data_IF_189546893500
#
_entry.id   IF_189546893500
#
_cell.length_a   1.000
_cell.length_b   1.000
_cell.length_c   1.000
_cell.angle_alpha   90.00
_cell.angle_beta   90.00
_cell.angle_gamma   90.00
#
_symmetry.space_group_name_H-M   'P 1'
#
loop_
_entity.id
_entity.type
_entity.pdbx_description
1 polymer ?
#
# COMPACT_ATOMS: atom_id res chain seq x y z
N UNK A 1 1.89 -4.43 7.56
CA UNK A 1 1.25 -3.43 6.65
C UNK A 1 -0.47 -3.37 6.59
N UNK A 2 -0.46 -4.27 6.12
CA UNK A 2 -2.61 -5.15 5.78
C UNK A 2 -3.45 -4.69 7.47
N UNK A 3 -2.90 -4.90 8.29
CA UNK A 3 -3.41 -5.12 9.39
C UNK A 3 -3.54 -3.75 9.94
N UNK A 4 -2.43 -2.81 9.84
CA UNK A 4 -2.46 -1.60 10.00
C UNK A 4 -3.45 -0.90 9.29
N UNK A 5 -3.02 -0.70 8.13
CA UNK A 5 -4.28 -0.14 7.24
C UNK A 5 -6.13 -0.63 7.64
N UNK A 6 -6.25 -1.72 7.86
CA UNK A 6 -7.03 -2.23 8.16
C UNK A 6 -7.95 -1.97 9.66
N UNK A 7 -6.87 -1.68 10.72
CA UNK A 7 -7.21 -0.96 12.12
C UNK A 7 -7.67 0.67 11.67
N UNK A 8 -6.96 1.05 10.57
CA UNK A 8 -7.43 2.93 9.99
C UNK A 8 -8.80 2.56 9.83
N UNK A 9 -9.23 1.35 9.48
CA UNK A 9 -10.46 1.33 8.39
C UNK A 9 -11.44 1.42 9.72
N UNK A 10 -11.33 0.97 11.00
CA UNK A 10 -12.25 1.20 12.01
C UNK A 10 -12.23 2.45 12.42
N UNK A 11 -11.60 3.37 12.29
CA UNK A 11 -12.10 4.91 12.59
C UNK A 11 -11.91 5.41 14.04
N UNK A 12 -11.42 4.87 15.08
CA UNK A 12 -11.02 5.22 15.97
C UNK A 12 -9.72 6.29 16.33
N UNK A 13 -10.70 7.24 17.23
CA UNK A 13 -9.63 8.53 17.49
C UNK A 13 -8.05 7.87 18.32
N UNK A 14 -7.02 8.34 17.97
CA UNK A 14 -5.72 7.59 18.30
C UNK A 14 -4.82 7.56 17.68
N UNK A 15 -5.33 6.68 16.30
CA UNK A 15 -4.80 5.36 15.39
C UNK A 15 -4.08 5.74 14.78
N UNK A 16 -3.83 7.05 14.26
CA UNK A 16 -2.88 7.44 13.69
C UNK A 16 -1.24 7.00 13.80
N UNK A 17 -0.61 7.41 15.05
CA UNK A 17 0.44 6.88 15.84
C UNK A 17 0.12 5.65 15.93
N UNK A 18 -0.26 4.71 16.16
CA UNK A 18 -0.27 3.00 15.61
C UNK A 18 -0.18 2.40 14.67
N UNK A 19 -0.87 2.91 13.65
CA UNK A 19 -0.85 2.78 12.69
C UNK A 19 0.59 3.30 11.76
N UNK A 20 1.08 4.44 11.81
CA UNK A 20 2.09 5.06 11.25
C UNK A 20 3.12 3.84 12.05
N UNK A 21 3.32 3.86 13.25
CA UNK A 21 4.48 3.20 13.75
C UNK A 21 4.28 1.67 13.52
N UNK A 22 3.15 1.01 13.06
CA UNK A 22 3.21 -0.64 12.46
C UNK A 22 3.37 -0.45 11.01
N UNK A 23 3.01 0.76 9.98
CA UNK A 23 4.02 0.79 8.74
C UNK A 23 5.12 1.02 8.43
N UNK A 24 5.88 1.65 9.29
CA UNK A 24 6.62 2.18 9.40
C UNK A 24 7.92 0.90 9.49
N UNK A 25 7.49 -0.28 10.63
CA UNK A 25 8.34 -1.12 11.05
C UNK A 25 7.92 -2.09 9.78
N UNK A 26 6.96 -2.30 9.51
CA UNK A 26 6.68 -3.03 8.05
C UNK A 26 7.58 -2.68 6.93
N UNK A 27 7.42 -1.30 6.47
CA UNK A 27 8.30 -1.00 5.70
C UNK A 27 9.33 -1.83 5.31
N UNK A 28 10.58 -0.65 6.83
CA UNK A 28 11.74 -1.02 6.89
C UNK A 28 12.14 -2.11 6.94
N UNK A 29 11.47 -3.62 7.52
CA UNK A 29 11.41 -5.07 7.63
C UNK A 29 11.38 -5.26 6.25
N UNK A 30 10.56 -5.21 5.31
CA UNK A 30 10.11 -5.55 3.90
C UNK A 30 11.27 -4.98 3.09
N UNK A 31 11.62 -4.13 3.09
CA UNK A 31 12.96 -3.42 2.55
C UNK A 31 14.44 -4.22 2.75
N UNK A 32 14.72 -4.23 3.87
CA UNK A 32 15.49 -5.63 4.56
C UNK A 32 15.86 -6.68 3.77
N UNK A 33 14.56 -7.37 3.84
CA UNK A 33 14.50 -8.62 3.39
C UNK A 33 14.29 -8.64 1.71
N UNK A 34 13.86 -8.04 1.00
CA UNK A 34 14.08 -7.90 -0.27
C UNK A 34 15.30 -7.92 -0.60
N UNK A 35 16.20 -6.91 -0.25
CA UNK A 35 17.98 -6.21 -0.47
C UNK A 35 18.26 -7.98 -0.38
N UNK A 36 18.52 -8.77 0.99
CA UNK A 36 18.72 -10.00 1.69
C UNK A 36 18.33 -10.98 0.36
N UNK A 37 17.08 -11.20 0.31
CA UNK A 37 16.86 -11.75 -1.03
C UNK A 37 17.40 -11.89 -2.08
N UNK A 38 17.41 -11.00 -3.00
CA UNK A 38 17.65 -10.10 -3.86
C UNK A 38 19.47 -10.38 -3.79
N UNK A 39 20.28 -10.15 -2.60
CA UNK A 39 22.23 -10.76 -3.21
C UNK A 39 21.82 -12.05 -3.04
N UNK A 40 20.97 -12.75 -2.28
CA UNK A 40 21.36 -14.19 -2.39
C UNK A 40 20.92 -14.94 -3.71
N UNK A 41 19.50 -14.54 -4.43
CA UNK A 41 18.90 -14.91 -5.66
C UNK A 41 20.30 -15.26 -6.77
N UNK A 42 19.91 -13.57 -7.09
CA UNK A 42 21.03 -13.04 -7.91
C UNK A 42 22.75 -12.96 -8.10
N UNK A 43 23.28 -13.23 -7.23
CA UNK A 43 24.19 -12.53 -6.52
C UNK A 43 25.09 -11.33 -6.50
N UNK A 44 26.28 -11.38 -5.80
CA UNK A 44 26.86 -9.65 -6.44
C UNK A 44 27.16 -9.27 -7.01
N UNK A 45 27.32 -9.70 -8.32
CA UNK A 45 27.58 -9.06 -9.97
C UNK A 45 26.81 -8.52 -10.53
N UNK A 46 25.13 -8.73 -10.41
CA UNK A 46 24.24 -8.22 -11.07
C UNK A 46 23.25 -7.58 -9.69
N UNK A 47 23.70 -7.28 -8.13
CA UNK A 47 23.06 -6.60 -7.60
C UNK A 47 22.79 -5.19 -7.28
N UNK A 48 24.24 -4.57 -7.95
CA UNK A 48 23.53 -3.05 -8.37
C UNK A 48 22.51 -2.54 -9.51
N UNK A 49 22.37 -3.69 -10.68
CA UNK A 49 21.63 -3.23 -11.49
C UNK A 49 20.24 -3.33 -10.82
N UNK A 50 19.97 -4.49 -10.55
CA UNK A 50 18.95 -5.06 -9.59
C UNK A 50 18.07 -3.97 -8.26
N UNK A 51 19.30 -3.63 -7.82
CA UNK A 51 18.48 -2.83 -6.86
C UNK A 51 18.01 -1.20 -7.67
N UNK A 52 18.89 -0.93 -8.24
CA UNK A 52 18.27 0.55 -8.62
C UNK A 52 16.74 0.30 -9.62
N UNK A 53 16.94 -1.17 -10.66
CA UNK A 53 15.20 -1.82 -10.72
C UNK A 53 14.09 -1.27 -9.57
N UNK A 54 14.69 -2.10 -8.49
CA UNK A 54 14.11 -2.40 -7.46
C UNK A 54 13.26 -0.62 -6.89
N UNK A 55 14.48 0.10 -6.52
CA UNK A 55 14.66 1.52 -6.20
C UNK A 55 13.68 2.36 -7.27
N UNK A 56 13.49 2.32 -8.50
CA UNK A 56 12.65 3.09 -9.68
C UNK A 56 11.29 2.71 -9.69
N UNK A 57 10.83 1.03 -9.17
CA UNK A 57 9.76 0.49 -8.95
C UNK A 57 8.97 1.33 -7.78
N UNK A 58 9.35 1.41 -6.57
CA UNK A 58 8.80 1.80 -5.65
C UNK A 58 7.99 2.93 -5.79
N UNK A 59 9.01 4.47 -6.29
CA UNK A 59 8.23 5.74 -6.62
C UNK A 59 7.00 5.39 -8.08
N UNK A 60 7.10 4.74 -8.41
CA UNK A 60 6.45 4.39 -9.97
C UNK A 60 5.16 3.78 -9.43
N UNK A 61 5.19 3.03 -8.74
CA UNK A 61 3.97 2.10 -8.16
C UNK A 61 3.06 3.37 -7.25
N UNK A 62 4.14 3.89 -6.28
CA UNK A 62 3.19 5.33 -5.38
C UNK A 62 2.60 6.03 -6.69
N UNK A 63 3.17 6.68 -7.33
CA UNK A 63 2.72 7.85 -8.03
C UNK A 63 1.61 7.06 -9.12
N UNK A 64 1.32 6.04 -8.98
CA UNK A 64 -0.20 5.33 -10.07
C UNK A 64 -1.07 4.83 -9.34
N UNK A 65 -0.70 4.44 -7.64
CA UNK A 65 -1.54 4.41 -6.45
C UNK A 65 -2.09 5.73 -6.31
N UNK A 66 -1.32 6.30 -5.87
CA UNK A 66 -1.37 7.63 -5.65
C UNK A 66 -2.36 8.69 -6.80
N UNK A 67 -2.07 8.78 -7.80
CA UNK A 67 -2.22 9.50 -9.05
C UNK A 67 -3.35 8.98 -9.77
N UNK A 68 -4.09 7.74 -9.53
CA UNK A 68 -4.76 7.13 -9.94
C UNK A 68 -5.83 6.76 -9.26
N UNK A 69 -5.72 5.92 -8.21
CA UNK A 69 -6.74 5.24 -7.36
C UNK A 69 -6.95 6.39 -6.29
N UNK A 70 -5.94 6.97 -5.83
CA UNK A 70 -6.58 7.60 -4.69
C UNK A 70 -6.83 9.20 -4.90
N UNK A 71 -6.78 9.74 -6.47
CA UNK A 71 -7.61 10.75 -6.63
C UNK A 71 -8.63 10.34 -7.53
N UNK A 72 -8.72 9.49 -8.03
CA UNK A 72 -10.07 9.00 -8.76
C UNK A 72 -11.21 8.93 -7.86
N UNK A 73 -10.88 8.38 -6.81
CA UNK A 73 -11.79 7.74 -5.63
C UNK A 73 -12.41 9.12 -5.12
N UNK A 74 -11.41 10.22 -4.39
CA UNK A 74 -11.52 10.62 -4.14
C UNK A 74 -12.33 12.05 -4.78
N UNK A 75 -11.93 12.67 -5.75
CA UNK A 75 -13.26 13.24 -6.62
C UNK A 75 -14.53 12.81 -7.26
N UNK A 76 -14.85 11.42 -7.31
CA UNK A 76 -15.89 10.65 -7.58
C UNK A 76 -17.07 10.92 -5.84
N UNK A 77 -16.32 10.92 -4.99
CA UNK A 77 -16.97 10.98 -3.74
C UNK A 77 -17.22 12.61 -3.39
N UNK A 78 -16.09 13.37 -3.46
CA UNK A 78 -16.18 14.75 -3.46
C UNK A 78 -17.44 15.41 -4.74
N UNK A 79 -17.28 15.30 -5.28
CA UNK A 79 -18.88 15.77 -6.35
C UNK A 79 -19.90 14.85 -5.91
N UNK A 80 -20.02 13.76 -5.32
CA UNK A 80 -21.09 12.88 -4.49
C UNK A 80 -21.68 13.88 -3.60
N UNK A 81 -20.64 14.39 -2.63
CA UNK A 81 -21.33 15.37 -1.87
C UNK A 81 -21.46 16.53 -2.12
N UNK A 82 -20.78 17.41 -2.91
CA UNK A 82 -21.15 18.27 -3.31
C UNK A 82 -22.73 18.55 -4.24
N UNK A 83 -22.74 17.57 -5.00
CA UNK A 83 -24.01 17.18 -5.76
C UNK A 83 -25.65 17.36 -3.96
N UNK A 84 -24.74 16.82 -3.29
CA UNK A 84 -25.67 16.84 -2.01
C UNK A 84 -26.33 17.60 -0.89
N UNK A 85 -24.86 18.76 -1.20
CA UNK A 85 -24.96 19.99 -0.60
C UNK A 85 -25.70 20.56 -1.31
N UNK A 86 -25.58 20.87 -2.89
CA UNK A 86 -26.40 21.63 -3.30
C UNK A 86 -27.71 22.08 -3.26
N UNK A 87 -28.07 20.40 -2.97
CA UNK A 87 -29.71 20.16 -2.99
C UNK A 87 -30.12 20.44 -1.65
N UNK A 88 -28.99 20.84 -0.36
CA UNK A 88 -29.14 21.54 1.02
C UNK A 88 -29.48 22.99 0.90
N UNK A 89 -28.79 23.74 0.24
CA UNK A 89 -28.88 25.43 0.25
C UNK A 89 -27.50 25.92 1.17
N UNK A 90 -26.44 24.60 1.23
CA UNK A 90 -25.38 25.50 2.30
C UNK A 90 -23.78 25.90 0.75
N UNK A 91 -23.95 26.86 0.73
CA UNK A 91 -23.06 27.54 -0.29
C UNK A 91 -21.28 27.78 0.08
N UNK A 92 -21.13 26.74 0.47
CA UNK A 92 -19.79 26.70 0.61
C UNK A 92 -18.84 26.19 -0.75
N UNK A 93 -18.51 27.01 -1.73
CA UNK A 93 -17.62 26.15 -2.71
C UNK A 93 -16.37 25.69 -2.62
N UNK A 94 -16.10 25.09 -1.31
CA UNK A 94 -14.72 24.24 -1.23
C UNK A 94 -15.48 22.21 -1.43
N UNK A 95 -14.99 22.22 -2.65
CA UNK A 95 -14.85 20.79 -3.07
C UNK A 95 -13.84 20.04 -2.38
N UNK A 96 -14.41 19.87 -0.77
CA UNK A 96 -13.65 19.14 0.34
C UNK A 96 -14.36 18.00 0.76
N UNK A 97 -13.74 16.69 0.39
CA UNK A 97 -14.47 15.22 0.93
C UNK A 97 -14.16 15.78 2.66
N UNK A 98 -15.84 15.33 3.63
CA UNK A 98 -16.15 16.09 4.68
C UNK A 98 -15.70 14.34 5.56
N UNK A 99 -15.18 13.96 5.91
CA UNK A 99 -15.42 12.30 6.59
C UNK A 99 -14.40 11.35 6.52
N UNK A 100 -14.55 10.54 7.71
CA UNK A 100 -13.77 9.29 7.52
C UNK A 100 -13.89 8.63 6.23
N UNK A 101 -15.12 8.67 5.62
CA UNK A 101 -15.63 7.66 4.48
C UNK A 101 -14.78 7.78 3.26
N UNK A 102 -14.11 9.22 2.65
CA UNK A 102 -13.19 9.41 1.58
C UNK A 102 -11.58 8.65 1.70
N UNK A 103 -11.03 8.73 3.20
CA UNK A 103 -10.13 8.09 3.25
C UNK A 103 -10.00 6.55 3.74
N UNK A 104 -11.19 5.92 4.42
CA UNK A 104 -11.29 4.51 5.01
C UNK A 104 -11.53 4.18 3.62
N UNK A 105 -12.50 4.26 2.75
CA UNK A 105 -12.19 3.75 1.73
C UNK A 105 -10.93 3.26 0.39
N UNK A 106 -10.67 4.50 0.59
CA UNK A 106 -8.76 4.38 0.13
C UNK A 106 -8.21 3.17 0.66
N UNK A 107 -8.26 3.46 1.85
CA UNK A 107 -7.04 3.07 2.51
C UNK A 107 -7.91 0.90 3.15
N UNK A 108 -9.34 0.65 2.46
CA UNK A 108 -9.62 -0.61 2.32
C UNK A 108 -9.32 -0.67 0.82
N UNK A 109 -8.99 -0.37 -0.31
CA UNK A 109 -8.52 -0.86 -1.47
C UNK A 109 -7.12 -1.33 -1.37
N UNK A 110 -6.56 -0.27 -0.17
CA UNK A 110 -4.92 -0.52 -0.42
C UNK A 110 -4.91 -1.78 0.35
N UNK A 111 -5.48 -2.07 1.42
CA UNK A 111 -5.35 -3.55 2.48
C UNK A 111 -5.38 -4.61 0.84
N UNK A 112 -6.46 -4.18 0.56
CA UNK A 112 -7.11 -5.52 0.03
C UNK A 112 -5.74 -6.25 -0.93
N UNK A 113 -4.56 -5.08 -1.92
CA UNK A 113 -3.96 -4.99 -2.50
C UNK A 113 -2.83 -5.33 -1.78
N UNK A 114 -2.46 -5.22 -0.81
CA UNK A 114 -1.48 -5.36 0.03
C UNK A 114 -1.74 -6.75 0.81
N UNK A 115 -2.89 -7.39 0.66
CA UNK A 115 -3.30 -9.00 0.95
C UNK A 115 -3.02 -9.45 0.18
N UNK A 116 -3.14 -8.97 -1.53
CA UNK A 116 -3.10 -10.30 -2.63
C UNK A 116 -1.68 -9.84 -2.45
N UNK A 117 -0.94 -9.03 -2.58
CA UNK A 117 0.60 -9.08 -2.38
C UNK A 117 1.36 -10.19 -1.63
N UNK A 118 0.74 -10.17 -0.30
CA UNK A 118 1.44 -10.80 0.66
C UNK A 118 1.21 -12.55 0.30
N UNK A 119 -0.31 -12.72 -0.35
CA UNK A 119 -0.30 -14.02 -0.99
C UNK A 119 0.66 -14.31 -2.00
N UNK A 120 0.36 -13.58 -3.11
CA UNK A 120 1.47 -13.93 -4.42
C UNK A 120 2.53 -13.87 -3.52
N UNK A 121 3.38 -13.13 -2.33
CA UNK A 121 4.76 -13.98 -2.04
C UNK A 121 5.00 -14.93 -0.85
N UNK A 122 3.74 -15.44 -0.43
CA UNK A 122 3.55 -16.76 0.14
C UNK A 122 3.88 -17.62 -0.85
N UNK A 123 3.26 -17.17 -1.88
CA UNK A 123 3.18 -19.11 -3.04
C UNK A 123 4.65 -18.95 -3.80
N UNK A 124 5.28 -17.43 -4.27
CA UNK A 124 6.68 -17.88 -3.92
C UNK A 124 7.26 -17.88 -3.19
N UNK A 125 7.82 -17.59 -1.87
CA UNK A 125 8.14 -18.37 -0.87
C UNK A 125 8.41 -20.08 -0.64
N UNK A 126 6.75 -20.24 -0.83
CA UNK A 126 6.64 -21.99 -0.93
C UNK A 126 7.13 -22.51 -1.95
N UNK A 127 7.17 -21.73 -2.77
CA UNK A 127 8.02 -22.51 -4.67
C UNK A 127 9.02 -22.78 -4.38
N UNK A 128 10.00 -21.44 -4.02
CA UNK A 128 11.27 -21.47 -3.82
C UNK A 128 11.88 -22.25 -2.60
N UNK A 129 11.42 -22.85 -1.43
CA UNK A 129 11.66 -23.47 -0.08
C UNK A 129 11.62 -25.01 -0.98
N UNK A 130 10.90 -25.49 -2.02
CA UNK A 130 10.88 -26.69 -2.68
C UNK A 130 12.14 -26.74 -3.05
N UNK A 131 12.34 -25.61 -4.26
CA UNK A 131 13.64 -25.33 -4.72
C UNK A 131 14.78 -25.92 -4.53
N UNK A 132 15.09 -24.73 -3.11
CA UNK A 132 16.08 -25.11 -1.82
C UNK A 132 16.17 -26.56 -1.58
N UNK A 133 15.24 -27.01 -0.92
CA UNK A 133 15.08 -28.63 -0.44
C UNK A 133 15.60 -29.15 -1.39
N UNK A 134 15.22 -29.81 -2.75
CA UNK A 134 15.80 -30.09 -3.65
C UNK A 134 16.93 -30.31 -4.28
N UNK A 135 17.68 -28.65 -3.79
CA UNK A 135 19.16 -28.90 -4.00
C UNK A 135 20.06 -28.88 -3.20
N UNK A 136 19.55 -28.80 -1.97
CA UNK A 136 20.45 -29.17 -0.47
C UNK A 136 20.11 -30.08 0.04
N UNK A 137 19.19 -31.43 -0.36
CA UNK A 137 18.52 -32.69 0.59
C UNK A 137 19.43 -33.73 -0.71
#
# INVERSE_FOLDING_TARGET
MSLGLCYYVLGLVGQVYVVAISNGFGYGAHWSIALAAASELFGLKNFGTLYNFLTMASPAGSLFLSGFVASTIYDYYAEQQAKHRMLTGNNNDLLLCEGNICFSITCGILAVVCLCAASLSLIVAHRTRKFYAQLYG
#
